data_IF_113895111106
#
_entry.id   IF_113895111106
#
_cell.length_a   1.000
_cell.length_b   1.000
_cell.length_c   1.000
_cell.angle_alpha   90.00
_cell.angle_beta   90.00
_cell.angle_gamma   90.00
#
_symmetry.space_group_name_H-M   'P 1'
#
loop_
_entity.id
_entity.type
_entity.pdbx_description
1 polymer ?
#
# COMPACT_ATOMS: atom_id res chain seq x y z
N UNK A 1 -2.89 -8.52 19.44
CA UNK A 1 -2.49 -7.17 18.79
C UNK A 1 -3.58 -6.77 17.99
N UNK A 2 -4.88 -6.76 18.03
CA UNK A 2 -5.73 -6.16 16.94
C UNK A 2 -6.63 -5.17 17.96
N UNK A 3 -6.26 -4.53 18.86
CA UNK A 3 -7.36 -3.46 19.38
C UNK A 3 -6.35 -2.13 19.42
N UNK A 4 -5.94 -1.72 18.47
CA UNK A 4 -5.82 -0.36 18.43
C UNK A 4 -6.61 0.68 16.65
N UNK A 5 -7.72 -0.69 16.36
CA UNK A 5 -8.50 0.12 15.27
C UNK A 5 -10.13 0.33 15.63
N UNK A 6 -9.93 0.23 16.23
CA UNK A 6 -11.53 0.19 17.62
C UNK A 6 -11.83 1.70 17.86
N UNK A 7 -11.59 2.55 17.13
CA UNK A 7 -12.53 3.93 17.76
C UNK A 7 -11.93 5.11 16.65
N UNK A 8 -12.75 4.75 15.21
CA UNK A 8 -13.21 5.81 14.59
C UNK A 8 -14.66 5.90 13.46
N UNK A 9 -15.66 6.22 14.90
CA UNK A 9 -16.75 7.15 14.01
C UNK A 9 -16.57 7.90 12.87
N UNK A 10 -17.96 7.62 12.16
CA UNK A 10 -18.52 7.59 10.98
C UNK A 10 -18.32 9.28 10.52
N UNK A 11 -16.85 9.15 8.99
CA UNK A 11 -16.70 9.96 8.60
C UNK A 11 -16.37 9.89 6.91
N UNK A 12 -17.76 10.61 6.48
CA UNK A 12 -18.13 10.61 4.70
C UNK A 12 -17.04 10.15 4.09
N UNK A 13 -17.66 9.03 2.66
CA UNK A 13 -17.11 8.07 2.57
C UNK A 13 -15.92 8.49 0.93
N UNK A 14 -14.98 9.58 1.62
CA UNK A 14 -13.14 9.57 1.11
C UNK A 14 -12.66 9.47 2.24
N UNK A 15 -12.59 9.13 3.50
CA UNK A 15 -11.88 8.35 4.45
C UNK A 15 -11.57 6.82 4.13
N UNK A 16 -12.61 6.07 3.59
CA UNK A 16 -12.65 4.61 3.39
C UNK A 16 -11.34 4.10 1.93
N UNK A 17 -11.02 5.24 1.40
CA UNK A 17 -10.14 5.09 0.34
C UNK A 17 -9.21 5.29 1.32
N UNK A 18 -8.93 6.27 1.62
CA UNK A 18 -7.27 6.21 2.25
C UNK A 18 -6.79 5.70 3.52
N UNK A 19 -7.76 5.45 3.90
CA UNK A 19 -7.73 3.50 5.10
C UNK A 19 -6.88 2.33 4.25
N UNK A 20 -7.83 2.25 2.95
CA UNK A 20 -7.32 0.80 2.48
C UNK A 20 -6.29 1.63 1.85
N UNK A 21 -5.54 2.59 1.54
CA UNK A 21 -4.43 2.79 1.09
C UNK A 21 -3.27 2.92 2.44
N UNK A 22 -3.54 2.98 3.25
CA UNK A 22 -2.94 2.81 4.69
C UNK A 22 -2.62 1.31 4.88
N UNK A 23 -3.50 0.64 4.70
CA UNK A 23 -3.42 -0.71 4.74
C UNK A 23 -2.71 -1.51 4.13
N UNK A 24 -2.59 -1.23 2.58
CA UNK A 24 -1.80 -1.70 1.53
C UNK A 24 0.30 -1.11 2.31
N UNK A 25 0.08 0.15 2.07
CA UNK A 25 1.22 0.89 2.86
C UNK A 25 1.89 0.08 4.06
N UNK A 26 0.73 -0.63 4.93
CA UNK A 26 1.32 -1.20 6.17
C UNK A 26 1.57 -2.18 6.08
N UNK A 27 0.76 -3.31 5.20
CA UNK A 27 1.45 -4.72 5.08
C UNK A 27 2.47 -4.84 4.07
N UNK A 28 2.62 -3.66 3.53
CA UNK A 28 4.32 -3.83 2.53
C UNK A 28 5.74 -3.24 3.25
N UNK A 29 5.09 -2.65 4.25
CA UNK A 29 6.02 -1.96 5.06
C UNK A 29 6.46 -2.32 6.37
N UNK A 30 5.77 -3.03 7.22
CA UNK A 30 5.16 -3.52 8.49
C UNK A 30 7.04 -4.64 8.71
N UNK A 31 6.72 -5.20 8.02
CA UNK A 31 8.13 -6.25 7.87
C UNK A 31 9.96 -5.79 7.22
N UNK A 32 10.02 -4.41 7.98
CA UNK A 32 11.13 -3.86 6.90
C UNK A 32 12.35 -3.76 7.64
N UNK A 33 13.63 -4.91 6.88
CA UNK A 33 14.32 -5.08 7.54
C UNK A 33 15.33 -4.07 8.22
N UNK A 34 16.56 -4.40 8.95
CA UNK A 34 17.50 -3.16 9.02
C UNK A 34 18.07 -2.83 7.73
N UNK A 35 18.47 -1.64 7.70
CA UNK A 35 19.66 -1.27 6.77
C UNK A 35 20.73 -1.41 6.99
N UNK A 36 21.04 -2.63 6.31
CA UNK A 36 22.90 -3.01 6.17
C UNK A 36 23.69 -2.06 5.52
N UNK A 37 25.27 -1.85 5.97
CA UNK A 37 25.97 -0.76 4.82
C UNK A 37 26.67 -1.87 4.09
N UNK A 38 27.49 -1.41 2.51
CA UNK A 38 27.86 -2.31 1.99
C UNK A 38 28.95 -3.30 2.17
N UNK A 39 29.71 -3.51 3.63
CA UNK A 39 30.52 -4.31 4.51
C UNK A 39 29.37 -4.99 5.71
N UNK A 40 27.82 -5.32 5.04
CA UNK A 40 27.16 -6.16 6.02
C UNK A 40 26.95 -5.80 7.06
N UNK A 41 27.29 -4.56 7.78
CA UNK A 41 26.93 -4.44 9.36
C UNK A 41 25.91 -3.38 9.00
N UNK A 42 25.08 -3.57 10.74
CA UNK A 42 23.78 -2.91 10.29
C UNK A 42 23.64 -1.35 10.58
N UNK A 43 23.18 -0.46 9.93
CA UNK A 43 23.45 0.98 10.03
C UNK A 43 22.51 1.07 11.19
N UNK A 44 22.81 2.23 11.92
CA UNK A 44 22.27 3.06 13.13
C UNK A 44 22.64 4.24 13.67
N UNK A 45 21.93 4.98 13.89
CA UNK A 45 21.89 6.34 13.93
C UNK A 45 21.59 6.91 15.66
N UNK A 46 22.82 7.36 15.72
CA UNK A 46 22.92 7.86 17.16
C UNK A 46 22.09 9.22 17.20
N UNK A 47 21.23 9.21 18.29
CA UNK A 47 20.30 9.86 18.78
C UNK A 47 20.61 10.79 20.28
N UNK A 48 20.45 11.97 20.15
CA UNK A 48 21.42 12.45 21.57
C UNK A 48 19.82 13.20 22.32
N UNK A 49 18.72 12.78 23.04
CA UNK A 49 17.51 13.28 23.43
C UNK A 49 17.76 14.41 24.63
N UNK A 50 17.21 15.64 24.15
CA UNK A 50 17.52 16.69 25.22
C UNK A 50 17.78 16.06 27.16
N UNK A 51 16.44 15.82 26.84
CA UNK A 51 16.11 14.88 28.59
C UNK A 51 16.92 14.02 29.16
N UNK A 52 18.15 13.72 28.28
CA UNK A 52 18.79 12.67 28.68
C UNK A 52 20.01 13.09 29.17
N UNK A 53 20.34 14.34 29.16
CA UNK A 53 21.48 14.80 29.67
C UNK A 53 22.99 14.44 29.39
N UNK A 54 22.71 14.14 27.92
CA UNK A 54 24.12 14.09 27.39
C UNK A 54 24.06 12.59 26.86
N UNK A 55 23.34 11.70 27.70
CA UNK A 55 23.57 9.98 27.32
C UNK A 55 22.74 10.07 25.76
N UNK A 56 23.23 9.47 25.02
CA UNK A 56 23.18 8.42 24.10
C UNK A 56 22.03 7.52 23.79
N UNK A 57 21.26 7.56 22.45
CA UNK A 57 20.22 6.52 21.91
C UNK A 57 20.28 5.84 20.76
N UNK A 58 20.74 4.90 20.78
CA UNK A 58 21.31 4.22 19.30
C UNK A 58 19.61 3.69 18.82
N UNK A 59 19.30 4.30 17.81
CA UNK A 59 18.05 3.97 16.43
C UNK A 59 18.47 3.29 15.59
N UNK A 60 17.96 2.17 15.28
CA UNK A 60 17.96 0.95 14.49
C UNK A 60 17.76 2.40 12.98
N UNK A 61 18.35 1.77 12.27
CA UNK A 61 18.00 2.53 10.56
C UNK A 61 16.83 1.19 9.91
N UNK A 62 15.81 1.22 9.39
CA UNK A 62 15.18 0.50 8.56
C UNK A 62 15.30 0.96 7.17
N UNK A 63 14.94 -0.31 6.20
CA UNK A 63 15.49 0.05 4.78
C UNK A 63 14.08 0.86 4.36
N UNK A 64 14.17 1.52 3.32
CA UNK A 64 13.53 2.22 2.78
C UNK A 64 12.02 2.15 2.65
N UNK A 65 10.84 2.92 2.71
CA UNK A 65 9.69 2.71 2.67
C UNK A 65 9.79 2.09 0.86
N UNK A 66 8.83 1.20 0.57
CA UNK A 66 8.59 0.86 -1.09
C UNK A 66 7.15 0.97 -1.16
N UNK A 67 6.29 1.15 -2.61
CA UNK A 67 5.18 1.91 -3.05
C UNK A 67 4.90 0.71 -4.02
N UNK A 68 5.39 -0.69 -4.12
CA UNK A 68 5.16 -1.47 -4.89
C UNK A 68 3.79 -1.64 -5.48
N UNK A 69 2.76 -1.85 -4.38
CA UNK A 69 1.14 -1.82 -4.19
C UNK A 69 0.46 -0.75 -5.09
N UNK A 70 1.04 0.48 -4.96
CA UNK A 70 0.16 1.65 -6.45
C UNK A 70 0.46 1.33 -7.59
N UNK A 71 1.71 0.57 -8.52
CA UNK A 71 1.72 0.24 -9.45
C UNK A 71 1.19 -1.12 -9.65
N UNK A 72 0.93 -2.34 -9.01
CA UNK A 72 0.42 -3.43 -9.14
C UNK A 72 -1.16 -2.99 -8.86
N UNK A 73 -1.19 -1.75 -8.21
CA UNK A 73 -2.72 -1.35 -8.58
C UNK A 73 -3.38 -0.71 -9.53
N UNK A 74 -2.53 0.31 -10.19
CA UNK A 74 -2.53 0.68 -11.84
C UNK A 74 -2.98 -0.30 -12.93
N UNK A 75 -1.82 -1.37 -12.55
CA UNK A 75 -1.50 -1.79 -13.18
C UNK A 75 -3.01 -2.79 -13.53
N UNK A 76 -3.43 -3.71 -12.68
CA UNK A 76 -4.34 -4.09 -12.18
C UNK A 76 -5.92 -3.13 -12.82
N UNK A 77 -6.38 -1.64 -12.77
CA UNK A 77 -6.87 -1.09 -12.75
C UNK A 77 -6.98 -0.95 -14.50
N UNK A 78 -6.16 -1.31 -15.37
CA UNK A 78 -5.36 -0.65 -16.54
C UNK A 78 -6.47 -2.52 -17.55
N UNK A 79 -5.53 -3.34 -16.82
CA UNK A 79 -6.08 -4.82 -17.36
C UNK A 79 -7.28 -5.26 -17.33
N UNK A 80 -8.42 -4.25 -15.93
CA UNK A 80 -9.82 -4.46 -15.98
C UNK A 80 -10.60 -3.44 -17.03
N UNK A 81 -10.04 -2.45 -17.20
CA UNK A 81 -10.62 -1.62 -17.96
C UNK A 81 -10.88 -2.41 -19.95
N UNK A 82 -9.24 -2.84 -20.20
CA UNK A 82 -9.14 -3.93 -21.44
C UNK A 82 -10.29 -4.71 -21.48
N UNK A 83 -9.79 -5.57 -20.02
CA UNK A 83 -11.22 -6.41 -20.42
C UNK A 83 -12.34 -6.10 -20.60
N UNK A 84 -12.96 -5.10 -19.46
CA UNK A 84 -14.41 -4.74 -20.21
C UNK A 84 -14.34 -3.58 -21.43
N UNK A 85 -13.73 -3.40 -22.52
CA UNK A 85 -13.55 -3.00 -24.05
C UNK A 85 -13.87 -4.12 -24.56
N UNK A 86 -13.16 -5.13 -24.38
CA UNK A 86 -12.99 -6.52 -25.04
C UNK A 86 -14.71 -7.14 -25.01
N UNK A 87 -14.71 -7.48 -23.72
CA UNK A 87 -16.06 -7.88 -23.55
C UNK A 87 -17.39 -7.31 -24.05
N UNK A 88 -17.39 -5.72 -24.07
CA UNK A 88 -18.35 -4.53 -24.99
C UNK A 88 -18.16 -5.10 -26.61
N UNK A 89 -16.98 -5.10 -27.23
CA UNK A 89 -17.10 -5.10 -28.07
C UNK A 89 -17.64 -6.67 -28.68
N UNK A 90 -17.31 -8.16 -27.96
CA UNK A 90 -17.67 -9.01 -28.06
C UNK A 90 -19.44 -9.18 -27.79
N UNK A 91 -20.26 -8.50 -27.49
CA UNK A 91 -21.48 -8.42 -27.18
C UNK A 91 -22.17 -7.58 -28.35
N UNK A 92 -21.47 -6.76 -28.73
CA UNK A 92 -21.78 -5.62 -29.69
C UNK A 92 -21.30 -6.11 -31.51
N UNK A 93 -20.90 -7.26 -31.31
CA UNK A 93 -20.79 -8.23 -32.40
C UNK A 93 -21.31 -9.50 -32.41
N UNK A 94 -22.13 -9.46 -31.42
CA UNK A 94 -23.14 -10.76 -31.41
C UNK A 94 -23.78 -10.08 -32.73
N UNK A 95 -24.35 -11.06 -33.65
CA UNK A 95 -25.67 -11.09 -34.31
C UNK A 95 -26.78 -11.05 -33.52
N UNK A 96 -27.45 -9.80 -33.54
CA UNK A 96 -28.97 -10.03 -33.32
C UNK A 96 -29.80 -10.90 -34.02
N UNK A 97 -29.54 -11.58 -34.25
CA UNK A 97 -30.16 -13.02 -35.09
C UNK A 97 -31.04 -13.36 -33.57
N UNK A 98 -32.72 -13.54 -34.27
CA UNK A 98 -33.98 -14.24 -33.48
C UNK A 98 -34.36 -13.48 -32.04
N UNK A 99 -34.56 -12.47 -31.72
CA UNK A 99 -35.65 -12.55 -30.82
C UNK A 99 -36.84 -12.39 -31.57
N UNK A 100 -37.79 -13.57 -32.17
CA UNK A 100 -38.75 -14.15 -33.00
C UNK A 100 -39.92 -13.90 -31.47
N UNK A 101 -41.05 -13.00 -31.26
CA UNK A 101 -41.68 -12.86 -30.86
C UNK A 101 -42.53 -14.20 -31.09
#
# INVERSE_FOLDING_TARGET
MVDCMAEKEKRNGSSLVADKFAILHFNENSDREHAKLQDGTEQVNIVFPKYKKGEYTVKKILVKCTYRYVDDLKENVVRILEGIETAVLERAAAPRSLVRF
#
